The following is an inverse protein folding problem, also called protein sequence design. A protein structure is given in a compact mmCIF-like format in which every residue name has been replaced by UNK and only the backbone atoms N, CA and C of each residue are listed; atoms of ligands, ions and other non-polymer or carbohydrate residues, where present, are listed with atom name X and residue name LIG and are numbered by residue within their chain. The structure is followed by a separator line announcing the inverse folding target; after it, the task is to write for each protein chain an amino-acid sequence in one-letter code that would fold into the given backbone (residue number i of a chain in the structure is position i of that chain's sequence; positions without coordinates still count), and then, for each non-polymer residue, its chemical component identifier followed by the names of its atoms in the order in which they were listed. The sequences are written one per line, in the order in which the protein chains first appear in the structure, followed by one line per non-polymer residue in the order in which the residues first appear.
data_IF_857139194966
#
_entry.id   IF_857139194966
#
_cell.length_a   1.000
_cell.length_b   1.000
_cell.length_c   1.000
_cell.angle_alpha   90.00
_cell.angle_beta   90.00
_cell.angle_gamma   90.00
#
_symmetry.space_group_name_H-M   'P 1'
#
loop_
_entity.id
_entity.type
_entity.pdbx_description
1 polymer ?
#
# COMPACT_ATOMS: atom_id res chain seq x y z
N UNK A 1 -17.52 -0.73 0.40
CA UNK A 1 -18.71 -0.84 -0.03
C UNK A 1 -19.52 0.36 -0.86
N UNK A 2 -20.55 0.56 -1.62
CA UNK A 2 -21.15 1.16 -2.02
C UNK A 2 -21.32 2.64 -1.19
N UNK A 3 -21.30 2.41 -0.04
CA UNK A 3 -21.34 3.40 1.31
C UNK A 3 -20.29 3.84 1.66
N UNK A 4 -19.18 3.32 1.08
CA UNK A 4 -17.93 3.91 1.60
C UNK A 4 -17.18 3.17 2.76
N UNK A 5 -17.97 1.73 3.63
CA UNK A 5 -17.56 0.85 4.76
C UNK A 5 -16.29 -0.03 4.24
N UNK A 6 -15.37 0.10 4.86
CA UNK A 6 -14.44 -1.63 4.62
C UNK A 6 -15.46 -2.52 4.32
N UNK A 7 -15.14 -3.54 3.05
CA UNK A 7 -15.08 -4.83 3.29
C UNK A 7 -14.48 -5.86 3.62
N UNK A 8 -14.91 -6.35 4.36
CA UNK A 8 -14.41 -8.01 5.19
C UNK A 8 -14.46 -8.95 4.43
N UNK A 9 -14.30 -10.11 4.31
CA UNK A 9 -13.72 -11.10 3.81
C UNK A 9 -13.69 -10.97 1.83
N UNK A 10 -12.68 -9.74 1.99
CA UNK A 10 -12.23 -9.49 0.61
C UNK A 10 -11.01 -10.35 0.49
N UNK A 11 -10.46 -11.36 -0.57
CA UNK A 11 -8.92 -11.22 -0.95
C UNK A 11 -8.27 -10.35 -1.77
N UNK A 12 -7.55 -10.30 -1.12
CA UNK A 12 -6.47 -9.55 -1.85
C UNK A 12 -5.07 -10.10 -2.02
N UNK A 13 -4.72 -10.30 -3.11
CA UNK A 13 -3.62 -10.77 -3.79
C UNK A 13 -2.55 -9.62 -4.05
N UNK A 14 -1.22 -10.22 -3.96
CA UNK A 14 -0.10 -9.83 -4.60
C UNK A 14 -0.03 -10.34 -6.10
N UNK A 15 0.25 -9.53 -7.04
CA UNK A 15 0.78 -9.81 -8.15
C UNK A 15 2.13 -9.80 -8.53
N UNK A 16 3.22 -9.36 -7.78
CA UNK A 16 4.49 -9.19 -8.03
C UNK A 16 5.08 -9.95 -6.80
N UNK A 17 6.69 -10.82 -6.94
CA UNK A 17 6.91 -11.34 -6.23
C UNK A 17 6.09 -12.58 -5.50
N UNK A 18 6.03 -12.87 -3.79
CA UNK A 18 5.44 -14.03 -3.56
C UNK A 18 3.83 -13.59 -3.87
N UNK A 19 3.29 -14.57 -4.52
CA UNK A 19 1.79 -14.21 -4.97
C UNK A 19 0.83 -14.67 -3.70
N UNK A 20 0.89 -13.72 -2.37
CA UNK A 20 0.53 -14.00 -1.34
C UNK A 20 -1.04 -13.72 -1.69
N UNK A 21 -1.64 -14.34 -0.24
CA UNK A 21 -3.10 -13.99 -0.71
C UNK A 21 -3.75 -13.61 0.92
N UNK A 22 -4.25 -12.32 0.85
CA UNK A 22 -4.86 -11.73 2.49
C UNK A 22 -5.80 -11.98 2.27
N UNK A 23 -7.34 -12.05 3.47
CA UNK A 23 -8.82 -11.77 3.23
C UNK A 23 -8.24 -10.49 4.56
N UNK A 24 -9.45 -9.70 3.94
CA UNK A 24 -9.41 -8.71 4.68
C UNK A 24 -10.47 -8.72 6.25
N UNK A 25 -10.32 -7.97 7.27
CA UNK A 25 -11.29 -7.70 8.72
C UNK A 25 -10.41 -8.09 9.81
N UNK A 26 -9.20 -9.06 9.55
CA UNK A 26 -8.86 -9.22 10.84
C UNK A 26 -7.73 -8.57 11.11
N UNK A 27 -7.98 -7.13 10.64
CA UNK A 27 -7.23 -5.76 11.18
C UNK A 27 -7.71 -4.69 11.85
N UNK A 28 -9.79 -5.08 11.80
CA UNK A 28 -10.83 -4.48 11.41
C UNK A 28 -11.34 -4.26 10.35
N UNK A 29 -12.51 -3.12 10.43
CA UNK A 29 -13.42 -3.13 9.16
C UNK A 29 -12.12 -3.07 7.83
N UNK A 30 -12.34 -3.86 6.81
CA UNK A 30 -11.84 -3.77 5.40
C UNK A 30 -10.38 -3.78 5.31
N UNK A 31 -9.87 -3.82 6.81
CA UNK A 31 -8.42 -3.87 6.91
C UNK A 31 -7.45 -5.02 6.61
N UNK A 32 -6.48 -5.18 6.03
CA UNK A 32 -5.58 -6.16 5.68
C UNK A 32 -4.09 -5.73 6.22
N UNK A 33 -3.02 -6.68 6.79
CA UNK A 33 -1.76 -6.62 6.97
C UNK A 33 -1.37 -7.48 6.12
N UNK A 34 -0.22 -6.89 5.32
CA UNK A 34 0.43 -7.74 4.37
C UNK A 34 2.04 -7.31 4.72
N UNK A 35 2.87 -8.68 4.73
CA UNK A 35 4.43 -8.49 5.38
C UNK A 35 4.76 -7.90 4.08
N UNK A 36 5.43 -6.54 3.72
CA UNK A 36 6.64 -6.25 2.69
C UNK A 36 7.88 -7.04 3.23
N UNK A 37 8.12 -7.19 1.65
CA UNK A 37 9.99 -7.42 1.82
C UNK A 37 10.37 -6.86 0.78
N UNK A 38 11.77 -6.82 0.49
CA UNK A 38 12.35 -6.27 -0.37
C UNK A 38 12.26 -6.11 -1.96
N UNK A 39 11.39 -6.88 -2.49
CA UNK A 39 10.25 -6.42 -3.71
C UNK A 39 9.03 -5.87 -3.59
N UNK A 40 9.07 -5.31 -4.86
CA UNK A 40 7.97 -4.26 -5.04
C UNK A 40 6.75 -5.19 -5.09
N UNK A 41 5.38 -4.88 -4.34
CA UNK A 41 4.12 -4.87 -4.54
C UNK A 41 3.64 -4.60 -5.06
N UNK A 42 2.30 -5.40 -5.28
CA UNK A 42 1.70 -4.83 -6.30
C UNK A 42 -0.15 -5.59 -5.67
N UNK A 43 -1.03 -4.89 -5.44
CA UNK A 43 -2.61 -5.29 -4.67
C UNK A 43 -3.54 -5.28 -5.49
N UNK A 44 -4.30 -6.35 -5.54
CA UNK A 44 -5.59 -6.47 -6.22
C UNK A 44 -5.94 -7.24 -5.57
N UNK A 45 -7.79 -6.88 -5.70
CA UNK A 45 -8.85 -7.06 -5.02
C UNK A 45 -9.39 -8.38 -5.99
N UNK A 46 -8.90 -9.79 -5.83
CA UNK A 46 -9.69 -11.01 -6.54
C UNK A 46 -10.81 -11.32 -6.42
N UNK A 47 -11.49 -11.49 -4.92
CA UNK A 47 -12.79 -11.80 -4.59
C UNK A 47 -13.17 -10.93 -4.04
N UNK A 48 -14.79 -10.67 -3.57
CA UNK A 48 -15.26 -9.81 -2.14
C UNK A 48 -16.58 -11.07 -1.74
N UNK A 49 -16.96 -10.70 -0.67
CA UNK A 49 -18.43 -11.56 -0.41
C UNK A 49 -19.34 -11.19 -0.60
N UNK A 50 -19.57 -10.40 -1.59
CA UNK A 50 -20.76 -9.29 -2.24
C UNK A 50 -20.45 -9.46 -3.54
N UNK A 51 -20.05 -10.50 -4.14
CA UNK A 51 -20.12 -10.28 -5.48
C UNK A 51 -18.97 -10.64 -6.40
N UNK A 52 -18.98 -10.37 -8.21
CA UNK A 52 -17.82 -10.40 -8.73
C UNK A 52 -17.10 -9.01 -8.61
N UNK A 53 -15.34 -9.04 -8.72
CA UNK A 53 -14.47 -7.69 -8.43
C UNK A 53 -13.84 -7.76 -9.58
N UNK A 54 -14.33 -6.91 -10.18
CA UNK A 54 -12.94 -5.98 -11.02
C UNK A 54 -11.82 -5.23 -10.15
N UNK A 55 -10.67 -6.37 -10.82
CA UNK A 55 -9.48 -6.05 -10.17
C UNK A 55 -9.01 -4.78 -10.28
N UNK A 56 -8.92 -3.27 -9.92
CA UNK A 56 -8.57 -2.29 -9.81
C UNK A 56 -6.71 -2.79 -8.89
N UNK A 57 -5.66 -2.58 -9.91
CA UNK A 57 -4.41 -2.80 -9.22
C UNK A 57 -4.04 -1.44 -8.74
N UNK A 58 -3.51 -1.60 -7.33
CA UNK A 58 -2.57 -0.51 -6.82
C UNK A 58 -1.11 -0.24 -7.71
N UNK A 59 -1.31 0.93 -7.16
CA UNK A 59 0.24 1.29 -7.52
C UNK A 59 1.56 0.56 -7.02
N UNK A 60 2.34 1.05 -7.13
CA UNK A 60 4.07 0.46 -7.16
C UNK A 60 4.02 0.12 -5.56
N UNK A 61 3.77 -0.96 -4.60
CA UNK A 61 4.54 -0.61 -3.18
C UNK A 61 5.58 -1.03 -2.94
N UNK A 62 6.47 -0.54 -1.96
CA UNK A 62 7.40 -1.37 -0.98
C UNK A 62 8.32 -0.45 -0.10
N UNK A 63 9.34 -0.83 0.32
CA UNK A 63 10.11 -0.37 0.93
C UNK A 63 11.44 0.64 0.33
N UNK A 64 11.61 -0.18 -0.15
CA UNK A 64 12.91 -0.05 -1.28
C UNK A 64 12.55 0.51 -2.42
N UNK A 65 11.17 0.06 -3.24
CA UNK A 65 10.85 0.87 -4.76
C UNK A 65 9.02 1.59 -4.06
N UNK A 66 8.43 2.44 -3.24
CA UNK A 66 7.27 3.24 -3.54
C UNK A 66 7.07 4.22 -4.24
N UNK A 67 5.86 4.28 -4.65
CA UNK A 67 5.69 4.93 -5.47
C UNK A 67 5.53 6.30 -4.78
N UNK A 68 6.60 7.52 -5.00
CA UNK A 68 6.63 8.98 -4.23
C UNK A 68 5.61 9.35 -4.02
N UNK A 69 5.20 9.61 -4.70
CA UNK A 69 3.65 10.56 -4.51
C UNK A 69 2.81 10.36 -3.40
N UNK A 70 2.89 8.63 -2.93
CA UNK A 70 1.94 8.33 -2.03
C UNK A 70 2.85 8.38 -0.57
N UNK A 71 3.91 8.83 -1.05
CA UNK A 71 5.10 8.74 0.64
C UNK A 71 5.70 10.43 0.88
N UNK A 72 5.60 11.44 -0.52
CA UNK A 72 6.24 12.81 0.06
C UNK A 72 5.24 13.70 0.98
N UNK A 73 5.82 14.09 1.83
CA UNK A 73 5.70 14.92 2.96
C UNK A 73 4.86 14.46 4.24
N UNK A 74 4.80 13.05 3.87
CA UNK A 74 4.22 12.40 4.94
C UNK A 74 5.29 11.69 5.47
N UNK A 75 6.10 11.67 5.92
CA UNK A 75 7.34 10.92 6.52
C UNK A 75 8.44 11.59 7.24
N UNK A 76 7.94 12.56 7.38
CA UNK A 76 8.12 13.94 8.49
C UNK A 76 9.17 15.24 7.49
N UNK A 77 8.48 15.96 8.16
CA UNK A 77 9.25 17.56 7.18
C UNK A 77 10.90 17.54 7.17
N UNK A 78 11.16 18.90 6.92
CA UNK A 78 12.48 18.75 6.29
C UNK A 78 13.28 19.33 7.77
N UNK A 79 12.71 20.04 8.72
CA UNK A 79 13.34 20.09 9.89
C UNK A 79 13.72 18.59 10.52
N UNK A 80 12.89 18.20 10.71
CA UNK A 80 13.05 16.50 10.66
C UNK A 80 14.43 15.73 11.17
N UNK A 81 15.64 15.34 12.14
CA UNK A 81 16.67 14.98 11.64
C UNK A 81 16.76 13.44 10.80
N UNK A 82 15.25 12.65 11.01
CA UNK A 82 15.48 11.78 10.00
C UNK A 82 13.74 11.99 9.39
N UNK A 83 13.27 13.04 8.96
CA UNK A 83 12.90 13.04 7.95
C UNK A 83 13.28 12.65 6.85
N UNK A 84 12.18 11.67 5.93
CA UNK A 84 12.27 11.28 4.52
C UNK A 84 11.61 11.35 3.85
N UNK A 85 12.02 11.79 2.26
CA UNK A 85 11.10 12.33 1.40
C UNK A 85 9.94 13.77 1.34
N UNK A 86 10.47 14.89 2.21
CA UNK A 86 9.89 16.17 2.98
C UNK A 86 9.15 16.82 1.19
N UNK A 87 10.13 16.30 0.68
CA UNK A 87 9.82 17.21 -1.27
C UNK A 87 10.69 16.28 -1.78
N UNK A 88 9.89 16.37 -3.07
CA UNK A 88 10.88 14.99 -4.58
C UNK A 88 12.01 15.78 -4.41
N UNK A 89 12.89 17.12 -3.92
CA UNK A 89 14.15 17.32 -4.86
C UNK A 89 14.86 16.87 -3.40
N UNK A 90 14.28 16.71 -1.63
CA UNK A 90 14.87 16.85 -0.95
C UNK A 90 14.80 14.60 -0.40
N UNK A 91 15.75 13.90 0.03
CA UNK A 91 15.71 12.71 0.11
C UNK A 91 15.06 11.74 -0.26
N UNK A 92 14.59 12.24 -1.20
CA UNK A 92 13.56 11.50 -2.36
C UNK A 92 13.43 10.27 -3.16
N UNK A 93 14.99 10.27 -2.83
CA UNK A 93 15.82 9.39 -4.21
C UNK A 93 15.44 7.69 -3.92
N UNK A 94 15.47 7.26 -5.50
CA UNK A 94 15.63 5.83 -5.17
C UNK A 94 17.19 5.12 -5.16
N UNK A 95 17.35 3.95 -4.09
CA UNK A 95 16.60 3.46 -3.15
C UNK A 95 15.96 4.40 -1.74
N UNK A 96 14.90 3.99 -1.39
CA UNK A 96 14.38 4.63 0.06
C UNK A 96 15.42 3.83 1.38
N UNK A 97 15.49 2.96 1.44
CA UNK A 97 16.57 2.24 2.06
C UNK A 97 17.75 2.42 2.46
N UNK A 98 18.52 3.04 1.23
CA UNK A 98 19.90 3.43 1.83
C UNK A 98 20.04 5.08 2.48
N UNK A 99 18.65 5.85 2.08
CA UNK A 99 18.81 6.98 2.81
C UNK A 99 18.59 6.78 4.39
N UNK A 100 17.16 5.67 4.66
CA UNK A 100 16.89 5.80 5.88
C UNK A 100 16.19 3.99 5.88
N UNK A 101 16.03 3.49 7.65
CA UNK A 101 15.13 2.37 7.63
C UNK A 101 13.71 2.71 8.44
N UNK A 102 13.11 3.31 7.48
CA UNK A 102 11.80 4.06 7.31
C UNK A 102 10.44 2.96 7.58
N UNK A 103 9.58 2.94 8.98
CA UNK A 103 8.18 2.19 8.40
C UNK A 103 7.50 3.03 8.19
N UNK A 104 6.61 2.13 7.12
CA UNK A 104 5.22 3.08 6.83
C UNK A 104 4.48 2.08 6.05
N UNK A 105 2.98 2.58 6.34
CA UNK A 105 1.79 2.60 6.16
C UNK A 105 1.17 2.84 4.62
N UNK A 106 0.27 2.08 3.69
CA UNK A 106 -0.33 2.55 2.47
C UNK A 106 -2.15 2.44 2.61
N UNK A 107 -2.72 3.30 2.51
CA UNK A 107 -4.05 3.33 2.29
C UNK A 107 -4.39 3.26 1.09
N UNK A 108 -4.93 2.16 0.92
CA UNK A 108 -5.28 1.68 -0.87
C UNK A 108 -6.83 1.51 -0.96
N UNK A 109 -7.72 2.40 -1.38
CA UNK A 109 -9.00 2.25 -1.63
C UNK A 109 -9.30 1.54 -2.64
N UNK A 110 -9.75 0.33 -2.98
CA UNK A 110 -10.46 -0.16 -4.28
C UNK A 110 -12.33 -0.03 -3.93
N UNK A 111 -12.37 0.82 -5.45
CA UNK A 111 -13.60 0.71 -5.65
C UNK A 111 -14.09 -0.50 -6.82
N UNK A 112 -15.54 -0.78 -6.48
CA UNK A 112 -16.15 -1.95 -6.90
C UNK A 112 -16.86 -0.81 -8.41
N UNK A 113 -16.55 -1.45 -9.31
CA UNK A 113 -17.20 -1.32 -10.82
C UNK A 113 -18.31 -1.82 -10.88
N UNK A 114 -18.98 -0.04 -11.28
CA UNK A 114 -20.66 -0.16 -11.22
C UNK A 114 -20.91 -1.31 -12.38
#
# INVERSE_FOLDING_TARGET
DQNGNGVDGAVVRNLVGEKGEVTTGAKGPGKAEITMYYEPFKLAVVSDGSGPVTSQVSNQMGLIFPHLPDIVGKLGDASYEYGACPTLEDRCQWPLSDVNYVHFSYEITFQKVK
#
